data_IF_790561907240
#
_entry.id   IF_790561907240
#
_cell.length_a   1.000
_cell.length_b   1.000
_cell.length_c   1.000
_cell.angle_alpha   90.00
_cell.angle_beta   90.00
_cell.angle_gamma   90.00
#
_symmetry.space_group_name_H-M   'P 1'
#
loop_
_entity.id
_entity.type
_entity.pdbx_description
1 polymer ?
#
# COMPACT_ATOMS: atom_id res chain seq x y z
N UNK A 1 44.57 4.10 -1.04
CA UNK A 1 43.66 2.99 -1.29
C UNK A 1 42.44 2.51 -0.55
N UNK A 2 43.05 2.67 0.94
CA UNK A 2 41.79 1.82 1.80
C UNK A 2 40.84 2.58 2.07
N UNK A 3 40.68 3.91 1.93
CA UNK A 3 39.90 5.10 2.08
C UNK A 3 38.99 5.09 0.84
N UNK A 4 39.51 4.61 0.13
CA UNK A 4 38.76 5.17 -1.31
C UNK A 4 37.64 3.88 -1.28
N UNK A 5 38.39 2.69 -0.98
CA UNK A 5 37.24 1.37 -0.92
C UNK A 5 36.41 1.96 -0.18
N UNK A 6 36.48 2.00 0.82
CA UNK A 6 35.64 2.38 2.44
C UNK A 6 34.92 3.85 2.12
N UNK A 7 34.92 4.40 0.82
CA UNK A 7 34.09 5.48 0.60
C UNK A 7 33.07 4.83 -0.39
N UNK A 8 33.53 3.90 -1.55
CA UNK A 8 32.87 3.33 -2.32
C UNK A 8 32.09 2.22 -1.49
N UNK A 9 32.40 1.62 -0.45
CA UNK A 9 31.09 1.17 0.35
C UNK A 9 30.50 1.49 1.31
N UNK A 10 30.69 2.80 1.45
CA UNK A 10 29.83 3.43 2.43
C UNK A 10 28.65 4.27 1.33
N UNK A 11 29.05 4.29 0.34
CA UNK A 11 27.83 4.78 -1.12
C UNK A 11 27.08 3.88 -1.23
N UNK A 12 27.53 3.13 -1.56
CA UNK A 12 26.77 1.57 -1.59
C UNK A 12 25.96 1.33 -0.69
N UNK A 13 26.16 1.37 0.59
CA UNK A 13 24.99 1.22 1.31
C UNK A 13 23.96 2.09 1.61
N UNK A 14 24.19 3.41 0.97
CA UNK A 14 22.77 3.71 0.98
C UNK A 14 21.97 4.03 0.15
N UNK A 15 21.89 3.51 -0.80
CA UNK A 15 21.03 3.06 -2.07
C UNK A 15 20.19 2.09 -1.71
N UNK A 16 20.08 1.73 -0.39
CA UNK A 16 18.94 0.87 0.14
C UNK A 16 17.37 1.52 -0.30
N UNK A 17 16.95 1.50 -1.00
CA UNK A 17 15.11 1.02 -1.67
C UNK A 17 14.18 2.72 -1.37
N UNK A 18 14.25 3.39 -2.54
CA UNK A 18 13.28 3.68 -2.21
C UNK A 18 12.31 3.20 -3.51
N UNK A 19 11.35 2.11 -2.59
CA UNK A 19 10.07 1.17 -2.84
C UNK A 19 9.30 2.46 -3.48
N UNK A 20 9.38 2.53 -4.95
CA UNK A 20 7.97 3.11 -5.88
C UNK A 20 6.66 2.52 -5.84
N UNK A 21 5.78 3.33 -4.83
CA UNK A 21 4.26 2.54 -4.25
C UNK A 21 3.98 3.11 -5.81
N UNK A 22 3.88 1.85 -6.57
CA UNK A 22 2.84 1.81 -8.27
C UNK A 22 1.26 1.98 -7.73
N UNK A 23 0.80 2.98 -8.10
CA UNK A 23 -0.74 2.37 -7.87
C UNK A 23 -1.16 1.42 -9.09
N UNK A 24 -2.40 0.57 -8.86
CA UNK A 24 -2.59 -0.23 -10.01
C UNK A 24 -3.92 -0.75 -9.36
N UNK A 25 -5.05 -0.97 -10.46
CA UNK A 25 -6.69 -1.26 -10.47
C UNK A 25 -6.68 -2.87 -11.11
N UNK A 26 -6.90 -3.93 -9.71
CA UNK A 26 -6.90 -5.05 -10.07
C UNK A 26 -7.95 -5.61 -10.73
N UNK A 27 -7.76 -6.93 -11.34
CA UNK A 27 -8.85 -7.48 -12.22
C UNK A 27 -9.04 -8.42 -11.00
N UNK A 28 -10.95 -9.09 -11.32
CA UNK A 28 -11.19 -9.71 -9.64
C UNK A 28 -10.87 -10.75 -9.66
N UNK A 29 -10.25 -11.93 -10.30
CA UNK A 29 -9.62 -12.88 -10.17
C UNK A 29 -7.76 -12.55 -10.22
N UNK A 30 -6.84 -11.50 -10.10
CA UNK A 30 -6.12 -11.04 -10.06
C UNK A 30 -6.09 -10.56 -8.07
N UNK A 31 -7.18 -9.72 -8.16
CA UNK A 31 -6.98 -9.51 -6.63
C UNK A 31 -7.49 -10.37 -5.85
N UNK A 32 -8.50 -11.55 -5.74
CA UNK A 32 -8.59 -12.68 -5.11
C UNK A 32 -7.35 -13.59 -5.41
N UNK A 33 -6.52 -13.91 -6.21
CA UNK A 33 -5.26 -14.93 -5.84
C UNK A 33 -4.04 -13.88 -5.30
N UNK A 34 -4.15 -12.16 -5.26
CA UNK A 34 -3.18 -11.75 -3.99
C UNK A 34 -3.87 -11.77 -3.03
N UNK A 35 -5.25 -11.31 -2.62
CA UNK A 35 -5.88 -11.89 -1.24
C UNK A 35 -5.24 -13.11 -1.01
N UNK A 36 -5.63 -14.56 -1.22
CA UNK A 36 -5.34 -15.38 -1.04
C UNK A 36 -3.76 -15.71 -0.43
N UNK A 37 -2.58 -15.32 -1.67
CA UNK A 37 -1.30 -14.89 -1.35
C UNK A 37 -1.00 -14.47 -0.11
N UNK A 38 -1.51 -13.66 0.24
CA UNK A 38 -1.36 -12.95 1.84
C UNK A 38 -2.10 -13.08 2.92
N UNK A 39 -2.52 -14.61 2.59
CA UNK A 39 -2.83 -15.59 3.92
C UNK A 39 -4.62 -15.32 4.43
N UNK A 40 -5.38 -15.02 3.14
CA UNK A 40 -6.71 -14.10 3.65
C UNK A 40 -7.41 -15.85 3.44
N UNK A 41 -8.45 -15.94 4.36
CA UNK A 41 -8.97 -17.34 4.13
C UNK A 41 -9.90 -17.64 2.91
N UNK A 42 -9.62 -18.21 1.87
CA UNK A 42 -10.39 -18.64 0.95
C UNK A 42 -11.82 -19.48 1.01
N UNK A 43 -12.46 -19.69 2.25
CA UNK A 43 -13.41 -19.37 2.55
C UNK A 43 -14.62 -18.21 2.69
N UNK A 44 -13.29 -16.89 3.13
CA UNK A 44 -13.41 -15.74 3.00
C UNK A 44 -13.54 -14.63 1.87
N UNK A 45 -12.61 -15.31 1.28
CA UNK A 45 -11.94 -13.98 -0.38
C UNK A 45 -13.36 -13.56 -1.05
N UNK A 46 -14.31 -14.60 -0.85
CA UNK A 46 -15.81 -13.84 -1.63
C UNK A 46 -16.13 -12.27 -1.00
N UNK A 47 -16.36 -12.54 0.28
CA UNK A 47 -16.72 -11.53 0.84
C UNK A 47 -15.85 -9.99 0.73
N UNK A 48 -14.32 -10.35 1.02
CA UNK A 48 -13.20 -9.89 0.80
C UNK A 48 -13.08 -8.81 -0.38
N UNK A 49 -13.07 -9.27 -1.34
CA UNK A 49 -13.89 -9.06 -3.07
C UNK A 49 -14.64 -8.54 -2.96
N UNK A 50 -15.78 -8.16 -2.44
CA UNK A 50 -16.59 -7.88 -3.04
C UNK A 50 -16.81 -6.34 -1.91
N UNK A 51 -15.87 -6.36 -0.87
CA UNK A 51 -16.64 -5.44 0.02
C UNK A 51 -15.23 -4.12 -0.51
N UNK A 52 -14.45 -4.50 -1.25
CA UNK A 52 -12.92 -4.00 -2.10
C UNK A 52 -13.61 -3.21 -3.56
N UNK A 53 -14.47 -4.53 -4.44
CA UNK A 53 -15.03 -3.99 -5.38
C UNK A 53 -16.19 -2.93 -4.89
N UNK A 54 -16.77 -3.31 -3.96
CA UNK A 54 -17.77 -1.74 -3.18
C UNK A 54 -17.56 -0.27 -2.96
N UNK A 55 -16.14 -0.71 -2.18
CA UNK A 55 -15.41 0.73 -1.53
C UNK A 55 -14.11 1.27 -2.53
N UNK A 56 -13.66 0.47 -3.39
CA UNK A 56 -12.82 0.95 -4.44
C UNK A 56 -12.60 0.75 -5.64
N UNK A 57 -13.84 -0.08 -6.25
CA UNK A 57 -13.47 -0.46 -7.21
C UNK A 57 -12.26 -1.48 -7.89
N UNK A 58 -11.71 -1.89 -6.69
CA UNK A 58 -10.44 -2.55 -6.89
C UNK A 58 -9.06 -1.70 -7.13
N UNK A 59 -9.39 -0.16 -6.98
CA UNK A 59 -7.74 0.89 -7.25
C UNK A 59 -7.07 1.13 -6.30
N UNK A 60 -6.32 0.65 -6.08
CA UNK A 60 -5.05 0.88 -4.72
C UNK A 60 -4.51 2.31 -4.66
N UNK A 61 -5.02 2.98 -5.45
CA UNK A 61 -4.85 4.78 -5.65
C UNK A 61 -6.28 5.43 -4.92
N UNK A 62 -7.47 4.81 -4.86
CA UNK A 62 -8.60 5.35 -4.61
C UNK A 62 -8.72 6.15 -3.31
N UNK A 63 -9.09 7.46 -3.31
CA UNK A 63 -8.71 8.67 -2.54
C UNK A 63 -10.73 8.86 -2.15
N UNK A 64 -10.85 9.03 -1.25
CA UNK A 64 -12.30 9.22 -0.85
C UNK A 64 -12.26 10.53 -0.29
N UNK A 65 -12.71 11.72 -0.08
CA UNK A 65 -12.96 12.50 1.06
C UNK A 65 -14.19 12.89 1.30
N UNK A 66 -14.49 12.66 2.92
CA UNK A 66 -15.58 12.05 4.11
C UNK A 66 -15.72 13.79 4.10
N UNK A 67 -17.27 13.80 4.58
CA UNK A 67 -17.76 14.92 4.70
C UNK A 67 -17.57 15.74 6.13
N UNK A 68 -16.85 15.08 7.19
CA UNK A 68 -16.09 15.37 8.06
C UNK A 68 -14.56 15.70 8.32
N UNK A 69 -13.98 15.98 7.09
CA UNK A 69 -12.96 16.49 6.48
C UNK A 69 -11.63 15.37 6.67
N UNK A 70 -11.86 13.92 7.03
CA UNK A 70 -11.31 12.96 6.98
C UNK A 70 -11.38 12.16 5.28
N UNK A 71 -10.26 11.80 5.08
CA UNK A 71 -9.77 10.79 3.85
C UNK A 71 -10.09 9.30 3.90
N UNK A 72 -10.59 8.76 3.07
CA UNK A 72 -10.61 7.11 3.05
C UNK A 72 -9.22 6.61 2.16
N UNK A 73 -8.43 5.83 2.38
CA UNK A 73 -7.42 5.75 1.23
C UNK A 73 -7.59 3.97 0.96
N UNK A 74 -7.10 3.69 -0.63
CA UNK A 74 -6.80 2.41 -1.16
C UNK A 74 -8.02 1.53 -1.46
N UNK A 75 -7.59 0.56 -0.94
CA UNK A 75 -8.68 -1.01 -1.26
C UNK A 75 -9.85 -0.90 -0.66
N UNK A 76 -9.19 -0.67 0.49
CA UNK A 76 -9.81 -0.89 1.73
C UNK A 76 -10.51 0.53 2.36
N UNK A 77 -10.40 1.43 1.61
CA UNK A 77 -10.86 2.97 2.30
C UNK A 77 -10.34 3.28 3.64
N UNK A 78 -9.47 2.61 4.29
CA UNK A 78 -8.82 3.25 5.53
C UNK A 78 -9.24 4.86 6.01
N UNK A 79 -9.29 5.18 6.54
CA UNK A 79 -10.09 6.47 7.25
C UNK A 79 -8.55 6.94 8.22
N UNK A 80 -7.99 8.22 7.74
CA UNK A 80 -7.44 9.03 7.71
C UNK A 80 -7.83 10.71 8.47
N UNK A 81 -7.39 11.23 9.58
CA UNK A 81 -7.52 12.49 9.90
C UNK A 81 -6.51 13.54 9.59
N UNK A 82 -6.99 14.28 9.03
CA UNK A 82 -5.53 15.21 7.96
C UNK A 82 -5.00 16.24 9.27
N UNK A 83 -4.32 15.67 10.35
CA UNK A 83 -3.18 16.48 11.23
C UNK A 83 -1.92 16.18 10.41
N UNK A 84 -1.15 16.94 8.97
CA UNK A 84 -0.36 16.42 8.42
C UNK A 84 0.80 16.73 9.31
N UNK A 85 1.27 15.77 9.40
CA UNK A 85 2.98 15.68 9.31
C UNK A 85 3.64 14.26 9.39
N UNK A 86 2.93 13.19 9.92
CA UNK A 86 4.04 12.03 10.77
C UNK A 86 3.39 10.55 9.96
N UNK A 87 2.28 10.61 8.95
CA UNK A 87 1.75 9.79 8.65
C UNK A 87 1.96 8.62 6.97
N UNK A 88 3.17 9.45 6.55
CA UNK A 88 3.90 8.97 5.25
C UNK A 88 4.15 7.99 5.62
N UNK A 89 5.02 7.79 6.59
CA UNK A 89 5.30 6.45 6.95
C UNK A 89 4.74 5.24 7.47
N UNK A 90 3.45 5.33 8.17
CA UNK A 90 2.24 4.35 8.94
C UNK A 90 1.43 3.83 7.42
N UNK A 91 1.27 4.89 6.62
CA UNK A 91 0.59 4.15 5.76
C UNK A 91 1.37 3.15 4.10
N UNK A 92 2.35 3.44 4.62
CA UNK A 92 4.24 2.52 3.92
C UNK A 92 4.05 0.80 4.61
N UNK A 93 3.14 0.46 5.86
CA UNK A 93 3.51 -0.04 6.29
C UNK A 93 1.83 -1.29 5.86
N UNK A 94 1.00 -0.40 5.80
CA UNK A 94 -0.72 -0.88 5.30
C UNK A 94 -0.90 -1.12 4.04
N UNK A 95 0.09 -0.20 2.99
CA UNK A 95 -0.35 -0.37 1.48
C UNK A 95 1.35 -1.10 0.97
N UNK A 96 2.05 -0.85 1.74
CA UNK A 96 3.34 -2.14 0.83
C UNK A 96 3.07 -3.61 1.08
N UNK A 97 1.52 -3.90 1.72
CA UNK A 97 1.09 -5.28 1.37
C UNK A 97 0.52 -5.52 0.22
N UNK A 98 0.02 -4.56 -0.49
CA UNK A 98 -0.82 -4.10 -1.70
C UNK A 98 -0.37 -3.46 -2.72
#
# INVERSE_FOLDING_TARGET
MKKVVFIFFLVFLLDKEAQRIQAKVYTRCGLTRELVNKGFSRTLVGNWVCLIESESGKDTAKIVNKANGSKGLGLFQVTIKVKLHRVIHLTKHLISKF
#
